data_IF_113847967343
#
_entry.id   IF_113847967343
#
_cell.length_a   1.000
_cell.length_b   1.000
_cell.length_c   1.000
_cell.angle_alpha   90.00
_cell.angle_beta   90.00
_cell.angle_gamma   90.00
#
_symmetry.space_group_name_H-M   'P 1'
#
loop_
_entity.id
_entity.type
_entity.pdbx_description
1 polymer ?
#
# COMPACT_ATOMS: atom_id res chain seq x y z
N UNK A 1 6.33 -2.26 -16.37
CA UNK A 1 5.95 -2.49 -14.92
C UNK A 1 6.49 -3.72 -13.92
N UNK A 2 6.60 -5.06 -14.55
CA UNK A 2 7.05 -5.89 -13.78
C UNK A 2 8.67 -6.08 -13.85
N UNK A 3 9.22 -5.48 -14.82
CA UNK A 3 10.74 -5.36 -14.21
C UNK A 3 11.88 -4.43 -13.65
N UNK A 4 11.10 -3.72 -12.86
CA UNK A 4 11.88 -2.44 -12.28
C UNK A 4 12.31 -2.59 -10.96
N UNK A 5 10.86 -3.07 -10.42
CA UNK A 5 10.59 -3.61 -8.53
C UNK A 5 11.11 -4.96 -8.50
N UNK A 6 10.69 -5.88 -9.61
CA UNK A 6 11.33 -7.41 -9.26
C UNK A 6 12.93 -7.87 -8.77
N UNK A 7 13.29 -6.45 -9.10
CA UNK A 7 15.50 -6.42 -8.92
C UNK A 7 15.63 -6.03 -7.35
N UNK A 8 14.48 -5.92 -6.67
CA UNK A 8 14.60 -5.52 -5.10
C UNK A 8 14.12 -6.91 -4.35
N UNK A 9 14.54 -7.40 -3.30
CA UNK A 9 13.55 -7.97 -2.37
C UNK A 9 13.68 -7.07 -1.25
N UNK A 10 13.97 -6.34 -0.93
CA UNK A 10 14.13 -5.61 0.29
C UNK A 10 13.10 -4.00 0.21
N UNK A 11 12.07 -4.14 1.18
CA UNK A 11 11.39 -2.19 0.71
C UNK A 11 11.07 -1.67 1.99
N UNK A 12 11.04 -0.46 1.93
CA UNK A 12 10.89 0.10 2.96
C UNK A 12 9.64 1.11 2.72
N UNK A 13 8.65 0.94 3.70
CA UNK A 13 6.98 1.59 3.27
C UNK A 13 7.06 2.70 4.44
N UNK A 14 7.63 3.64 3.68
CA UNK A 14 7.55 4.77 4.04
C UNK A 14 6.11 5.65 4.92
N UNK A 15 5.76 6.29 6.21
CA UNK A 15 4.03 6.40 6.32
C UNK A 15 3.50 5.14 5.87
N UNK A 16 3.44 3.94 6.30
CA UNK A 16 2.88 2.92 5.63
C UNK A 16 2.21 2.53 6.98
N UNK A 17 0.76 1.96 6.43
CA UNK A 17 0.30 0.64 7.47
C UNK A 17 0.53 -0.62 7.18
N UNK A 18 0.01 -1.51 8.38
CA UNK A 18 -0.01 -2.97 7.65
C UNK A 18 -1.15 -3.17 6.44
N UNK A 19 -2.04 -2.52 6.37
CA UNK A 19 -2.79 -2.70 5.71
C UNK A 19 -2.62 -2.28 3.84
N UNK A 20 -1.46 -1.17 4.13
CA UNK A 20 -0.84 -0.31 2.72
C UNK A 20 0.33 -1.36 2.10
N UNK A 21 0.61 -1.94 3.47
CA UNK A 21 1.99 -3.49 3.30
C UNK A 21 1.73 -5.08 2.09
N UNK A 22 -0.21 -5.26 2.88
CA UNK A 22 -0.77 -6.17 2.11
C UNK A 22 -0.88 -5.73 0.96
N UNK A 23 -1.72 -4.48 0.63
CA UNK A 23 -1.94 -4.16 -0.95
C UNK A 23 -0.29 -4.01 -1.58
N UNK A 24 0.74 -3.55 -0.84
CA UNK A 24 1.75 -3.79 -1.56
C UNK A 24 2.30 -4.96 -2.10
N UNK A 25 2.47 -6.03 -1.28
CA UNK A 25 2.37 -7.30 -2.08
C UNK A 25 1.69 -7.53 -3.09
N UNK A 26 0.14 -7.67 -2.57
CA UNK A 26 -0.56 -8.06 -3.42
C UNK A 26 0.07 -7.40 -5.23
N UNK A 27 0.53 -5.99 -5.46
CA UNK A 27 0.60 -5.52 -6.32
C UNK A 27 2.14 -6.05 -7.34
N UNK A 28 3.19 -6.32 -6.11
CA UNK A 28 4.20 -7.61 -6.42
C UNK A 28 3.51 -9.12 -7.02
N UNK A 29 2.58 -8.85 -7.35
CA UNK A 29 2.05 -10.57 -7.22
C UNK A 29 2.67 -11.32 -6.34
N UNK A 30 2.69 -11.22 -5.01
CA UNK A 30 2.70 -11.82 -3.87
C UNK A 30 1.62 -12.51 -2.98
N UNK A 31 1.63 -13.71 -3.70
CA UNK A 31 0.26 -14.01 -2.65
C UNK A 31 -0.26 -14.45 -1.27
N UNK A 32 1.19 -15.02 -1.03
CA UNK A 32 1.51 -15.31 0.28
C UNK A 32 2.91 -14.50 0.93
N UNK A 33 2.22 -13.96 2.09
CA UNK A 33 2.98 -13.44 3.22
C UNK A 33 2.50 -13.60 4.74
N UNK A 34 4.05 -13.12 5.33
CA UNK A 34 3.66 -13.49 6.94
C UNK A 34 4.05 -12.17 7.57
N UNK A 35 3.27 -12.00 8.65
CA UNK A 35 2.80 -10.80 8.90
C UNK A 35 3.55 -10.48 10.86
N UNK A 36 4.39 -9.45 10.71
CA UNK A 36 5.50 -9.58 11.78
C UNK A 36 5.32 -8.16 12.55
N UNK A 37 4.15 -8.18 13.52
CA UNK A 37 4.28 -6.62 13.83
C UNK A 37 5.16 -5.65 15.04
N UNK A 38 5.40 -7.41 16.08
CA UNK A 38 6.59 -6.96 16.71
C UNK A 38 7.67 -8.05 16.71
N UNK A 39 8.69 -8.11 15.93
CA UNK A 39 9.60 -9.18 14.95
C UNK A 39 10.72 -9.55 16.61
N UNK A 40 10.46 -10.92 17.37
CA UNK A 40 11.21 -11.11 18.06
C UNK A 40 12.16 -12.33 17.73
N UNK A 41 13.34 -12.64 17.96
CA UNK A 41 14.63 -13.04 17.67
C UNK A 41 14.17 -14.59 17.18
N UNK A 42 13.07 -14.92 17.60
CA UNK A 42 12.87 -16.65 17.38
C UNK A 42 12.11 -16.49 15.75
N UNK A 43 11.59 -15.05 15.58
CA UNK A 43 10.50 -15.05 14.52
C UNK A 43 11.47 -14.75 13.25
N UNK A 44 12.59 -14.82 13.94
CA UNK A 44 13.79 -14.83 12.82
C UNK A 44 14.35 -15.92 12.37
N UNK A 45 14.30 -16.57 13.49
CA UNK A 45 14.61 -18.16 12.78
C UNK A 45 13.46 -18.95 12.18
N UNK A 46 12.59 -18.17 12.15
CA UNK A 46 11.06 -19.06 11.26
C UNK A 46 11.20 -17.99 9.77
N UNK A 47 11.71 -17.15 10.00
CA UNK A 47 11.86 -16.07 8.38
C UNK A 47 12.99 -16.96 7.46
N UNK A 48 14.12 -16.90 8.74
CA UNK A 48 14.92 -17.91 8.30
C UNK A 48 14.74 -19.26 7.59
N UNK A 49 13.99 -20.24 8.15
CA UNK A 49 13.88 -21.36 7.91
C UNK A 49 12.78 -21.23 6.50
N UNK A 50 11.89 -20.67 6.70
CA UNK A 50 10.54 -20.39 5.25
C UNK A 50 11.59 -19.56 4.55
N UNK A 51 12.61 -18.90 4.65
CA UNK A 51 13.35 -17.97 3.26
C UNK A 51 13.96 -19.19 2.45
N UNK A 52 14.41 -20.22 3.41
CA UNK A 52 15.55 -21.64 2.51
C UNK A 52 14.12 -22.29 2.02
N UNK A 53 12.94 -22.72 2.13
CA UNK A 53 12.08 -23.56 1.68
C UNK A 53 12.10 -23.39 -0.11
N UNK A 54 11.71 -24.36 -0.77
CA UNK A 54 11.89 -24.42 -1.97
C UNK A 54 10.74 -23.78 -2.41
N UNK A 55 10.00 -23.25 -2.96
CA UNK A 55 9.23 -22.76 -3.47
C UNK A 55 8.98 -22.04 -4.50
N UNK A 56 8.15 -22.37 -5.84
CA UNK A 56 7.93 -22.17 -7.02
C UNK A 56 7.20 -20.64 -6.88
N UNK A 57 6.49 -20.48 -5.65
CA UNK A 57 5.94 -18.72 -5.73
C UNK A 57 6.69 -17.73 -4.75
N UNK A 58 6.56 -16.17 -4.96
CA UNK A 58 7.20 -15.49 -4.38
C UNK A 58 6.20 -15.50 -3.03
N UNK A 59 7.05 -15.04 -1.33
CA UNK A 59 6.64 -14.77 0.00
C UNK A 59 7.21 -13.38 0.06
N UNK A 60 6.55 -12.83 1.26
CA UNK A 60 7.10 -11.65 1.55
C UNK A 60 6.89 -11.52 3.32
N UNK A 61 7.71 -11.00 3.88
CA UNK A 61 8.16 -11.12 5.21
C UNK A 61 7.54 -9.42 5.40
N UNK A 62 6.09 -9.12 6.00
CA UNK A 62 5.95 -7.75 6.30
C UNK A 62 6.16 -7.52 8.05
N UNK A 63 7.13 -6.64 8.08
CA UNK A 63 7.87 -6.52 9.64
C UNK A 63 7.27 -4.64 10.12
N UNK A 64 6.67 -4.22 10.90
CA UNK A 64 6.41 -3.88 11.79
C UNK A 64 7.85 -3.25 12.57
N UNK A 65 7.71 -3.73 13.83
CA UNK A 65 8.82 -3.31 14.97
C UNK A 65 9.49 -4.54 14.98
N UNK A 66 10.97 -4.25 15.43
CA UNK A 66 11.69 -5.36 15.77
C UNK A 66 12.60 -4.69 16.62
N UNK A 67 13.35 -5.51 17.55
CA UNK A 67 14.63 -5.35 18.74
C UNK A 67 15.30 -5.33 17.44
N UNK A 68 16.70 -4.80 18.42
CA UNK A 68 17.82 -4.38 17.97
C UNK A 68 18.62 -5.47 17.60
N UNK A 69 17.92 -6.94 18.62
CA UNK A 69 18.68 -8.43 18.03
C UNK A 69 18.09 -8.47 16.99
N UNK A 70 17.29 -8.44 16.40
CA UNK A 70 16.42 -9.41 15.47
C UNK A 70 16.86 -8.41 14.04
N UNK A 71 16.67 -7.02 14.43
CA UNK A 71 17.21 -6.49 13.56
C UNK A 71 18.91 -6.67 12.52
N UNK A 72 19.25 -7.26 13.70
CA UNK A 72 20.99 -7.17 13.10
C UNK A 72 20.70 -8.69 12.88
N UNK A 73 19.90 -9.67 13.61
CA UNK A 73 19.97 -11.39 12.41
C UNK A 73 19.30 -10.74 11.10
N UNK A 74 18.44 -10.10 10.77
CA UNK A 74 17.89 -9.89 9.96
C UNK A 74 19.10 -9.27 8.61
N UNK A 75 20.00 -8.46 9.09
CA UNK A 75 20.95 -7.89 8.08
C UNK A 75 21.59 -8.64 6.78
N UNK A 76 21.62 -9.97 7.57
CA UNK A 76 22.12 -11.02 6.68
C UNK A 76 21.33 -11.72 5.46
N UNK A 77 20.16 -11.81 5.78
CA UNK A 77 19.16 -12.17 5.46
C UNK A 77 18.64 -10.85 4.32
N UNK A 78 19.18 -9.73 4.48
CA UNK A 78 18.91 -9.04 3.57
C UNK A 78 19.99 -8.34 2.29
N UNK A 79 21.21 -8.57 2.80
CA UNK A 79 22.01 -8.68 2.24
C UNK A 79 22.20 -9.78 0.72
N UNK A 80 21.78 -11.20 1.22
CA UNK A 80 21.66 -12.01 0.45
C UNK A 80 20.75 -12.30 0.22
N UNK A 81 19.66 -11.58 0.06
CA UNK A 81 18.24 -12.44 -0.50
C UNK A 81 18.25 -13.67 -1.09
N UNK A 82 17.33 -14.65 -0.68
CA UNK A 82 17.29 -15.78 -1.56
C UNK A 82 16.02 -15.46 -2.46
N UNK A 83 16.54 -16.00 -3.84
CA UNK A 83 15.12 -16.05 -4.78
C UNK A 83 13.65 -16.00 -4.66
N UNK A 84 12.92 -15.18 -5.02
CA UNK A 84 11.71 -15.04 -4.68
C UNK A 84 11.14 -14.17 -3.03
N UNK A 85 11.84 -13.79 -2.22
CA UNK A 85 11.82 -13.69 -1.17
C UNK A 85 11.87 -11.70 -0.74
N UNK A 86 10.48 -11.41 -0.13
CA UNK A 86 10.13 -10.01 -0.66
C UNK A 86 10.39 -9.81 1.43
N UNK A 87 11.25 -8.79 1.78
CA UNK A 87 11.61 -7.94 3.01
C UNK A 87 10.58 -6.61 3.14
N UNK A 88 9.83 -6.16 4.15
CA UNK A 88 9.16 -5.43 3.58
C UNK A 88 8.54 -4.76 4.89
N UNK A 89 9.45 -3.91 5.45
CA UNK A 89 9.39 -2.73 6.74
C UNK A 89 8.44 -1.65 6.22
N UNK A 90 7.49 -2.10 7.09
CA UNK A 90 6.40 -0.78 7.19
C UNK A 90 6.24 0.63 8.19
N UNK A 91 6.71 -0.56 9.35
CA UNK A 91 6.83 0.83 10.68
C UNK A 91 8.50 1.27 10.84
N UNK A 92 8.79 1.92 9.76
CA UNK A 92 10.00 2.93 9.46
C UNK A 92 10.71 2.99 10.45
N UNK A 93 10.23 3.85 11.17
CA UNK A 93 10.75 4.42 12.57
C UNK A 93 11.30 3.43 13.82
N UNK A 94 11.31 2.33 13.61
CA UNK A 94 11.60 1.19 14.58
C UNK A 94 12.56 0.34 14.09
N UNK A 95 12.95 0.89 12.56
CA UNK A 95 13.86 0.20 12.22
C UNK A 95 15.46 0.75 11.82
N UNK A 96 16.61 0.37 12.41
CA UNK A 96 17.89 0.41 12.25
C UNK A 96 18.48 1.20 10.40
N UNK A 97 18.89 2.37 10.21
CA UNK A 97 19.33 3.00 9.41
C UNK A 97 19.85 2.08 8.19
N UNK A 98 20.58 1.19 8.48
CA UNK A 98 21.35 -0.21 7.96
C UNK A 98 20.20 -1.65 7.11
N UNK A 99 19.18 -1.26 7.57
CA UNK A 99 18.02 -1.86 6.99
C UNK A 99 17.40 -0.99 6.24
N UNK A 100 17.43 0.15 6.23
CA UNK A 100 16.57 1.27 5.84
C UNK A 100 17.48 1.26 3.85
N UNK A 101 18.79 1.31 4.64
CA UNK A 101 19.43 1.82 3.23
C UNK A 101 19.74 1.14 2.60
N UNK A 102 19.42 -0.19 2.72
CA UNK A 102 19.55 -1.71 2.09
C UNK A 102 18.28 -1.57 1.51
N UNK A 103 17.54 -0.53 1.58
CA UNK A 103 15.80 -1.35 1.12
C UNK A 103 15.47 -0.41 0.01
N UNK A 104 14.44 -0.26 -0.81
CA UNK A 104 14.23 0.20 -1.18
C UNK A 104 13.26 1.16 -0.60
N UNK A 105 12.99 2.78 -0.95
CA UNK A 105 12.20 3.59 -0.61
C UNK A 105 11.16 3.34 -1.02
N UNK A 106 9.70 3.28 -0.77
CA UNK A 106 8.77 4.04 -1.18
C UNK A 106 7.74 4.43 -0.05
N UNK A 107 7.51 5.74 -0.45
CA UNK A 107 6.96 6.83 -0.07
C UNK A 107 5.18 6.86 0.19
N UNK A 108 4.62 6.64 1.47
CA UNK A 108 2.91 6.19 1.33
C UNK A 108 2.65 7.84 2.16
N UNK A 109 3.07 8.64 1.80
CA UNK A 109 2.48 10.17 2.28
C UNK A 109 1.84 10.59 1.18
N UNK A 110 0.60 10.94 2.23
CA UNK A 110 -0.72 11.45 1.53
C UNK A 110 -0.37 12.82 1.35
N UNK A 111 -0.59 14.00 1.01
CA UNK A 111 -0.63 15.18 1.04
C UNK A 111 -2.20 15.46 1.26
N UNK A 112 -2.55 15.92 2.12
CA UNK A 112 -3.95 16.74 2.85
C UNK A 112 -4.72 17.02 2.21
N UNK A 113 -3.88 18.29 1.34
CA UNK A 113 -4.21 19.21 0.18
C UNK A 113 -5.21 18.79 -0.93
N UNK A 114 -4.23 17.80 -1.52
CA UNK A 114 -5.21 17.37 -2.53
C UNK A 114 -6.46 16.34 -1.89
N UNK A 115 -6.57 15.34 -0.65
CA UNK A 115 -7.92 14.93 -0.73
C UNK A 115 -9.06 16.99 0.27
N UNK A 116 -8.46 17.29 0.56
CA UNK A 116 -9.22 18.74 0.62
C UNK A 116 -9.31 19.71 -0.61
N UNK A 117 -8.73 19.40 -1.47
CA UNK A 117 -9.48 19.95 -3.39
C UNK A 117 -10.33 19.12 -3.44
N UNK A 118 -10.37 17.82 -3.31
CA UNK A 118 -11.39 16.76 -3.49
C UNK A 118 -12.64 16.94 -3.16
N UNK A 119 -12.30 17.55 -1.58
CA UNK A 119 -13.66 17.46 -0.81
C UNK A 119 -14.39 19.02 -1.29
N UNK A 120 -13.75 19.75 -1.72
CA UNK A 120 -14.27 20.85 -1.71
C UNK A 120 -14.77 21.27 -3.48
N UNK A 121 -14.22 19.85 -4.31
CA UNK A 121 -14.70 20.14 -5.82
C UNK A 121 -16.41 19.06 -5.37
N UNK A 122 -16.43 18.11 -4.96
CA UNK A 122 -17.12 17.23 -4.58
C UNK A 122 -18.97 18.10 -3.72
N UNK A 123 -18.13 18.83 -2.99
CA UNK A 123 -19.40 19.98 -1.93
C UNK A 123 -19.61 21.09 -3.07
N UNK A 124 -19.02 21.28 -4.25
CA UNK A 124 -19.08 22.57 -4.67
C UNK A 124 -20.04 21.88 -6.57
N UNK A 125 -20.33 20.18 -6.47
CA UNK A 125 -20.47 20.06 -7.56
C UNK A 125 -19.86 20.13 -8.88
N UNK A 126 -18.57 20.65 -8.85
CA UNK A 126 -17.39 21.01 -9.27
C UNK A 126 -17.13 19.12 -9.99
N UNK A 127 -17.72 18.89 -10.89
CA UNK A 127 -17.39 17.54 -11.33
C UNK A 127 -15.97 17.31 -12.37
N UNK A 128 -15.60 18.61 -13.40
CA UNK A 128 -14.64 18.70 -13.89
C UNK A 128 -13.49 18.85 -13.28
N UNK A 129 -13.11 19.71 -12.03
CA UNK A 129 -12.05 19.59 -11.35
C UNK A 129 -11.75 18.90 -10.32
N UNK A 130 -13.10 17.92 -10.04
CA UNK A 130 -12.85 17.16 -9.08
C UNK A 130 -11.90 15.99 -10.16
N UNK A 131 -12.54 15.72 -11.25
CA UNK A 131 -11.90 14.56 -12.46
C UNK A 131 -10.53 14.70 -12.44
N UNK A 132 -10.43 16.11 -12.70
CA UNK A 132 -8.88 16.92 -13.15
C UNK A 132 -7.91 16.34 -11.66
N UNK A 133 -8.41 16.47 -10.35
CA UNK A 133 -7.77 15.85 -9.39
C UNK A 133 -7.25 14.66 -8.99
N UNK A 134 -8.41 13.93 -9.26
CA UNK A 134 -8.19 12.59 -9.30
C UNK A 134 -7.27 11.92 -10.10
N UNK A 135 -6.92 12.55 -11.26
CA UNK A 135 -6.12 12.35 -12.36
C UNK A 135 -4.79 12.70 -12.05
N UNK A 136 -4.95 13.78 -11.34
CA UNK A 136 -3.62 14.07 -10.69
C UNK A 136 -2.94 13.24 -9.56
N UNK A 137 -3.80 13.17 -8.94
CA UNK A 137 -3.11 11.87 -7.72
C UNK A 137 -2.71 10.41 -8.14
N UNK A 138 -4.00 10.09 -9.38
CA UNK A 138 -3.62 8.80 -10.29
C UNK A 138 -2.13 8.91 -10.38
N UNK A 139 -1.64 9.84 -11.09
CA UNK A 139 -0.49 10.37 -11.64
C UNK A 139 0.87 10.37 -10.98
N UNK A 140 0.80 11.03 -9.75
CA UNK A 140 1.91 11.09 -8.60
C UNK A 140 1.30 9.69 -8.17
N UNK A 141 0.65 8.75 -7.92
CA UNK A 141 0.70 7.63 -7.86
C UNK A 141 0.66 6.18 -8.72
N UNK A 142 1.68 6.81 -9.66
CA UNK A 142 1.36 6.22 -11.22
C UNK A 142 2.24 5.07 -10.98
N UNK A 143 3.02 5.00 -9.79
CA UNK A 143 4.24 3.52 -10.01
C UNK A 143 3.83 2.87 -8.67
N UNK A 144 2.85 3.67 -7.37
CA UNK A 144 2.68 2.91 -6.64
C UNK A 144 1.20 2.82 -5.97
N UNK A 145 0.69 1.67 -6.76
CA UNK A 145 -0.88 1.80 -7.26
C UNK A 145 -1.52 1.48 -5.15
N UNK A 146 -0.89 0.86 -4.41
CA UNK A 146 -1.08 1.08 -3.17
C UNK A 146 -1.33 2.69 -2.48
N UNK A 147 -0.38 3.78 -2.70
CA UNK A 147 -0.87 4.63 -2.47
C UNK A 147 -1.46 5.71 -2.81
N UNK A 148 -1.95 5.19 -4.48
CA UNK A 148 -3.12 5.76 -4.93
C UNK A 148 -4.52 4.96 -3.91
N UNK A 149 -4.74 3.83 -3.42
CA UNK A 149 -5.45 3.20 -2.97
C UNK A 149 -5.54 3.79 -1.47
N UNK A 150 -4.65 4.17 -0.77
CA UNK A 150 -4.80 5.44 0.61
C UNK A 150 -4.92 6.20 0.36
N UNK A 151 -4.76 7.24 -0.72
CA UNK A 151 -5.63 8.28 -1.08
C UNK A 151 -7.30 8.01 -1.15
N UNK A 152 -8.02 7.16 -1.99
CA UNK A 152 -8.36 7.40 -2.40
C UNK A 152 -9.54 6.15 -1.18
N UNK A 153 -8.96 5.44 0.15
CA UNK A 153 -9.27 5.09 1.41
C UNK A 153 -9.54 6.53 2.39
N UNK A 154 -9.00 7.37 2.07
CA UNK A 154 -8.50 8.74 2.89
C UNK A 154 -9.88 9.46 2.49
N UNK A 155 -10.22 9.56 1.51
CA UNK A 155 -11.29 10.50 0.93
C UNK A 155 -12.87 9.75 1.39
N UNK A 156 -12.86 8.48 0.72
CA UNK A 156 -13.85 7.73 1.32
C UNK A 156 -14.03 7.97 2.64
N UNK A 157 -13.29 7.88 3.77
CA UNK A 157 -13.14 8.06 5.09
C UNK A 157 -14.17 9.04 5.49
N UNK A 158 -13.46 10.29 5.11
CA UNK A 158 -14.27 11.52 5.36
C UNK A 158 -15.61 11.79 4.88
N UNK A 159 -15.72 11.03 3.30
CA UNK A 159 -16.99 11.03 2.95
C UNK A 159 -17.78 10.31 3.57
N UNK A 160 -17.77 9.14 4.00
CA UNK A 160 -18.53 8.78 5.31
C UNK A 160 -18.92 9.25 6.37
N UNK A 161 -18.06 10.20 6.89
CA UNK A 161 -18.24 11.06 8.08
C UNK A 161 -19.17 12.16 7.38
N UNK A 162 -18.95 13.15 6.53
CA UNK A 162 -20.04 14.26 6.25
C UNK A 162 -21.17 14.01 5.09
N UNK A 163 -20.87 12.72 4.65
CA UNK A 163 -21.91 12.09 3.46
C UNK A 163 -22.20 10.97 3.54
N UNK A 164 -22.74 10.15 4.47
CA UNK A 164 -22.08 8.87 4.61
C UNK A 164 -23.44 8.08 3.50
N UNK A 165 -24.71 8.21 3.05
CA UNK A 165 -25.03 7.84 1.58
C UNK A 165 -23.93 7.90 0.49
N UNK A 166 -23.33 8.96 0.35
CA UNK A 166 -22.64 8.63 -0.99
C UNK A 166 -21.21 7.43 -0.60
N UNK A 167 -20.92 7.49 0.42
CA UNK A 167 -19.64 6.37 0.77
C UNK A 167 -20.11 5.17 1.27
N UNK A 168 -21.42 5.03 1.01
CA UNK A 168 -21.70 3.45 0.91
C UNK A 168 -21.10 2.34 -0.19
N UNK A 169 -21.34 3.38 -1.28
CA UNK A 169 -21.20 2.67 -2.98
C UNK A 169 -19.57 2.45 -2.97
N UNK A 170 -19.00 3.43 -2.66
CA UNK A 170 -17.82 3.59 -2.49
C UNK A 170 -16.91 2.98 -1.82
N UNK A 171 -17.68 2.67 -0.60
CA UNK A 171 -16.71 1.81 0.41
C UNK A 171 -16.86 0.56 -0.61
N UNK A 172 -17.74 -0.26 -1.19
CA UNK A 172 -17.87 -1.45 -1.95
C UNK A 172 -17.09 -1.59 -3.16
N UNK A 173 -17.40 -0.05 -3.90
CA UNK A 173 -16.16 -0.23 -5.21
C UNK A 173 -14.46 -0.41 -4.89
N UNK A 174 -14.43 0.43 -3.61
CA UNK A 174 -13.11 0.23 -3.15
C UNK A 174 -12.67 -1.32 -2.32
N UNK A 175 -13.61 -2.24 -1.68
CA UNK A 175 -13.06 -3.80 -1.84
C UNK A 175 -13.09 -4.25 -2.92
N UNK A 176 -14.24 -4.04 -4.12
CA UNK A 176 -13.78 -4.53 -5.77
C UNK A 176 -12.40 -4.00 -6.18
N UNK A 177 -11.98 -3.36 -6.15
CA UNK A 177 -10.75 -2.59 -6.92
C UNK A 177 -9.55 -3.30 -6.17
N UNK A 178 -9.88 -3.44 -4.57
CA UNK A 178 -8.61 -4.14 -4.26
C UNK A 178 -8.73 -5.24 -4.23
N UNK A 179 -9.77 -6.12 -4.16
CA UNK A 179 -9.66 -7.51 -4.22
C UNK A 179 -9.43 -8.37 -5.20
N UNK A 180 -10.03 -7.43 -6.72
CA UNK A 180 -9.96 -8.06 -8.07
C UNK A 180 -8.94 -7.53 -8.83
N UNK A 181 -8.19 -6.49 -8.48
CA UNK A 181 -7.17 -5.88 -8.95
C UNK A 181 -7.96 -4.80 -10.06
N UNK A 182 -9.16 -4.33 -10.35
CA UNK A 182 -9.97 -4.01 -11.37
C UNK A 182 -9.51 -2.57 -11.85
N UNK A 183 -9.40 -2.44 -13.37
CA UNK A 183 -8.98 -1.06 -13.70
C UNK A 183 -9.01 0.22 -13.60
N UNK A 184 -7.91 0.72 -12.78
CA UNK A 184 -8.27 1.86 -11.65
C UNK A 184 -9.11 2.84 -12.53
N UNK A 185 -8.64 2.84 -14.05
CA UNK A 185 -9.79 3.96 -15.14
C UNK A 185 -11.26 3.75 -14.63
N UNK A 186 -11.07 2.49 -15.14
CA UNK A 186 -12.69 2.04 -14.80
C UNK A 186 -13.30 2.59 -13.28
N UNK A 187 -12.74 2.29 -12.33
CA UNK A 187 -12.78 2.56 -11.14
C UNK A 187 -13.22 3.96 -11.09
N UNK A 188 -12.34 5.14 -10.82
CA UNK A 188 -12.79 6.14 -11.36
C UNK A 188 -13.37 7.00 -12.00
N UNK A 189 -14.20 5.95 -13.41
CA UNK A 189 -15.21 6.38 -14.15
C UNK A 189 -16.74 6.60 -13.24
N UNK A 190 -16.81 4.97 -12.71
CA UNK A 190 -17.88 4.66 -11.51
C UNK A 190 -17.55 5.58 -10.43
N UNK A 191 -16.81 6.04 -10.07
CA UNK A 191 -17.07 6.87 -8.88
C UNK A 191 -17.61 8.50 -9.06
N UNK A 192 -16.97 8.69 -10.22
CA UNK A 192 -17.31 9.84 -10.54
C UNK A 192 -18.92 9.91 -10.88
N UNK A 193 -19.49 8.56 -11.50
CA UNK A 193 -21.10 8.26 -11.67
C UNK A 193 -21.66 8.66 -10.32
N UNK A 194 -21.35 7.79 -9.74
CA UNK A 194 -22.11 7.62 -8.66
C UNK A 194 -22.19 8.73 -7.65
N UNK A 195 -20.89 9.03 -7.04
CA UNK A 195 -20.97 10.62 -6.36
C UNK A 195 -22.35 11.36 -6.59
N UNK A 196 -22.23 11.67 -7.58
CA UNK A 196 -23.38 12.46 -8.38
C UNK A 196 -24.55 12.14 -9.03
N UNK A 197 -24.94 10.75 -9.27
CA UNK A 197 -25.83 10.19 -9.70
C UNK A 197 -27.62 11.02 -8.40
N UNK A 198 -27.83 11.59 -9.14
CA UNK A 198 -29.51 12.38 -8.41
C UNK A 198 -30.56 10.60 -7.70
N UNK A 199 -29.97 10.32 -6.61
CA UNK A 199 -31.09 9.54 -6.12
C UNK A 199 -32.32 10.45 -5.92
N UNK A 200 -33.45 9.78 -6.86
CA UNK A 200 -34.69 10.21 -6.67
C UNK A 200 -35.26 9.46 -5.32
#
# INVERSE_FOLDING_TARGET
>A
MKQYLSKFTTFALINATLDDARDFCQSLNVPTWYEFEDLKLQDVNQIKIKSYEISEKPYAFLIGKANIESQNALLKLTEEPINLNYFIFYQTEYIIDTLISRSQIINFNIEDQNIDKLFEFFEKKDKSNFLKELLNIKNLSKQNKPLFLKYIKSFIKRLSYDFPENSIFLIRQYKDLRTYNLNIDLFLANMCIELWRIKK
#
